data_IF_887415255071
#
_entry.id   IF_887415255071
#
_cell.length_a   1.000
_cell.length_b   1.000
_cell.length_c   1.000
_cell.angle_alpha   90.00
_cell.angle_beta   90.00
_cell.angle_gamma   90.00
#
_symmetry.space_group_name_H-M   'P 1'
#
loop_
_entity.id
_entity.type
_entity.pdbx_description
1 polymer ?
#
# COMPACT_ATOMS: atom_id res chain seq x y z
N UNK A 1 -59.80 20.64 -23.23
CA UNK A 1 -58.40 20.33 -24.09
C UNK A 1 -57.76 20.36 -22.62
N UNK A 2 -57.53 19.14 -22.18
CA UNK A 2 -56.45 19.27 -21.15
C UNK A 2 -55.01 18.45 -21.68
N UNK A 3 -54.39 19.11 -20.96
CA UNK A 3 -53.07 18.81 -21.63
C UNK A 3 -52.07 17.93 -20.70
N UNK A 4 -52.42 17.03 -21.26
CA UNK A 4 -51.37 15.59 -21.00
C UNK A 4 -49.29 15.54 -20.78
N UNK A 5 -49.18 15.82 -19.72
CA UNK A 5 -47.83 15.67 -19.13
C UNK A 5 -47.10 14.44 -19.68
N UNK A 6 -46.05 13.83 -20.40
CA UNK A 6 -45.47 12.78 -20.39
C UNK A 6 -44.01 13.08 -19.22
N UNK A 7 -44.31 12.21 -18.22
CA UNK A 7 -43.01 11.98 -17.05
C UNK A 7 -42.10 11.32 -18.17
N UNK A 8 -40.98 11.96 -18.02
CA UNK A 8 -39.84 11.12 -17.80
C UNK A 8 -38.45 11.02 -16.38
N UNK A 9 -38.98 10.49 -15.58
CA UNK A 9 -37.98 10.12 -14.61
C UNK A 9 -37.16 8.86 -15.34
N UNK A 10 -35.90 9.02 -16.20
CA UNK A 10 -35.16 8.21 -16.00
C UNK A 10 -34.19 8.18 -15.22
N UNK A 11 -34.41 6.65 -14.73
CA UNK A 11 -34.11 6.24 -13.44
C UNK A 11 -32.95 5.80 -13.91
N UNK A 12 -31.74 6.47 -13.38
CA UNK A 12 -30.20 6.01 -13.74
C UNK A 12 -30.39 4.39 -13.06
N UNK A 13 -29.69 3.51 -14.01
CA UNK A 13 -29.52 2.11 -13.20
C UNK A 13 -28.34 1.83 -12.50
N UNK A 14 -28.48 1.22 -10.73
CA UNK A 14 -27.54 1.38 -9.59
C UNK A 14 -26.08 0.52 -10.71
N UNK A 15 -25.25 1.48 -10.06
CA UNK A 15 -23.83 1.57 -11.19
C UNK A 15 -23.05 0.43 -9.78
N UNK A 16 -23.00 -0.99 -10.45
CA UNK A 16 -22.37 -2.10 -9.55
C UNK A 16 -20.89 -1.62 -8.66
N UNK A 17 -21.73 -1.53 -7.46
CA UNK A 17 -20.56 -1.69 -6.82
C UNK A 17 -19.73 -3.41 -6.62
N UNK A 18 -18.54 -3.25 -7.72
CA UNK A 18 -18.12 -4.89 -7.54
C UNK A 18 -17.50 -4.97 -6.22
N UNK A 19 -17.73 -4.91 -5.05
CA UNK A 19 -17.11 -5.85 -4.21
C UNK A 19 -17.11 -7.36 -4.12
N UNK A 20 -15.88 -7.55 -4.86
CA UNK A 20 -15.23 -9.01 -5.18
C UNK A 20 -14.22 -9.41 -3.88
N UNK A 21 -14.82 -9.32 -3.03
CA UNK A 21 -14.14 -9.81 -1.84
C UNK A 21 -12.93 -10.95 -2.29
N UNK A 22 -11.50 -11.36 -2.01
CA UNK A 22 -10.69 -12.01 -2.37
C UNK A 22 -11.20 -13.71 -2.30
N UNK A 23 -11.38 -14.37 -2.88
CA UNK A 23 -12.02 -16.01 -3.22
C UNK A 23 -10.96 -16.66 -2.59
N UNK A 24 -11.05 -17.45 -1.36
CA UNK A 24 -9.99 -18.12 -0.88
C UNK A 24 -9.05 -19.10 -2.20
N UNK A 25 -7.73 -18.82 -1.87
CA UNK A 25 -6.61 -19.43 -3.10
C UNK A 25 -6.56 -18.48 -4.25
N UNK A 26 -6.97 -16.90 -4.13
CA UNK A 26 -6.71 -16.51 -5.24
C UNK A 26 -5.07 -15.81 -4.95
N UNK A 27 -4.27 -15.63 -5.60
CA UNK A 27 -2.75 -15.20 -5.54
C UNK A 27 -2.96 -13.26 -5.14
N UNK A 28 -2.19 -13.08 -4.45
CA UNK A 28 -1.90 -11.75 -3.87
C UNK A 28 -1.08 -11.16 -5.29
N UNK A 29 -1.34 -9.51 -5.30
CA UNK A 29 0.05 -9.28 -5.78
C UNK A 29 0.57 -7.96 -5.29
N UNK A 30 1.73 -8.08 -4.50
CA UNK A 30 2.32 -6.73 -3.35
C UNK A 30 3.56 -6.36 -4.44
N UNK A 31 3.15 -4.90 -4.88
CA UNK A 31 4.21 -3.94 -5.72
C UNK A 31 5.03 -3.35 -4.44
N UNK A 32 6.03 -3.63 -3.93
CA UNK A 32 6.88 -3.13 -3.18
C UNK A 32 8.11 -1.70 -3.50
N UNK A 33 7.88 -0.94 -3.16
CA UNK A 33 9.10 1.02 -3.56
C UNK A 33 8.95 1.43 -2.54
N UNK A 34 9.79 2.12 -2.88
CA UNK A 34 10.09 3.38 -1.80
C UNK A 34 9.57 4.59 -2.43
N UNK A 35 9.07 4.81 -3.39
CA UNK A 35 8.15 6.00 -3.30
C UNK A 35 6.71 5.62 -3.88
N UNK A 36 5.85 4.45 -3.25
CA UNK A 36 4.70 4.50 -2.88
C UNK A 36 4.34 5.34 -1.88
N UNK A 37 3.38 5.77 -2.05
CA UNK A 37 2.83 7.23 -1.51
C UNK A 37 4.21 8.64 -0.90
N UNK A 38 4.72 8.54 -1.61
CA UNK A 38 5.92 9.31 -1.40
C UNK A 38 6.86 10.02 -2.74
N UNK A 39 6.61 10.91 -3.07
CA UNK A 39 7.07 11.16 -4.25
C UNK A 39 8.43 11.83 -4.43
N UNK A 40 9.76 11.14 -4.58
CA UNK A 40 11.01 11.47 -4.80
C UNK A 40 11.71 11.49 -5.89
N UNK A 41 10.90 10.90 -7.36
CA UNK A 41 11.64 10.83 -8.38
C UNK A 41 10.73 9.92 -9.70
N UNK A 42 11.11 9.43 -10.10
CA UNK A 42 10.36 8.53 -11.70
C UNK A 42 9.80 7.64 -11.13
N UNK A 43 10.10 6.83 -10.04
CA UNK A 43 9.28 5.89 -9.56
C UNK A 43 8.07 5.73 -9.22
N UNK A 44 7.80 7.27 -8.73
CA UNK A 44 6.35 7.54 -8.24
C UNK A 44 5.48 7.59 -9.30
N UNK A 45 6.06 8.53 -10.48
CA UNK A 45 5.31 8.27 -11.71
C UNK A 45 4.89 7.29 -12.35
N UNK A 46 5.92 6.18 -12.74
CA UNK A 46 5.49 4.62 -13.29
C UNK A 46 4.67 4.21 -12.01
N UNK A 47 5.19 3.52 -10.96
CA UNK A 47 3.87 3.22 -9.70
C UNK A 47 2.39 3.79 -10.31
N UNK A 48 2.51 5.27 -10.02
CA UNK A 48 1.07 6.01 -10.05
C UNK A 48 0.44 5.91 -11.83
N UNK A 49 1.25 5.97 -13.03
CA UNK A 49 0.69 5.59 -13.99
C UNK A 49 0.40 4.18 -14.30
N UNK A 50 0.90 3.17 -13.62
CA UNK A 50 0.40 1.93 -13.90
C UNK A 50 -0.60 1.56 -12.68
N UNK A 51 -1.05 1.76 -12.01
CA UNK A 51 -1.75 1.58 -10.65
C UNK A 51 -3.07 1.19 -11.73
N UNK A 52 -3.93 1.92 -12.63
CA UNK A 52 -4.95 1.88 -12.95
C UNK A 52 -4.55 0.53 -14.15
N UNK A 53 -4.00 0.30 -14.35
CA UNK A 53 -3.70 -1.45 -14.82
C UNK A 53 -4.13 -2.46 -14.56
N UNK A 54 -2.96 -2.17 -13.39
CA UNK A 54 -3.05 -3.12 -12.33
C UNK A 54 -4.63 -3.40 -11.46
N UNK A 55 -4.86 -2.63 -11.24
CA UNK A 55 -6.33 -2.65 -10.82
C UNK A 55 -7.00 -3.47 -11.63
N UNK A 56 -7.29 -3.01 -12.77
CA UNK A 56 -8.01 -3.47 -13.94
C UNK A 56 -7.55 -5.50 -13.91
N UNK A 57 -6.24 -5.81 -13.72
CA UNK A 57 -5.75 -6.93 -14.26
C UNK A 57 -6.23 -7.87 -12.34
N UNK A 58 -5.94 -7.00 -11.02
CA UNK A 58 -5.42 -7.66 -9.62
C UNK A 58 -7.19 -7.07 -9.39
N UNK A 59 -7.66 -6.23 -9.06
CA UNK A 59 -8.80 -5.58 -8.47
C UNK A 59 -8.03 -5.30 -6.66
N UNK A 60 -8.91 -6.04 -5.90
CA UNK A 60 -8.62 -5.54 -4.54
C UNK A 60 -8.14 -6.64 -4.17
N UNK A 61 -6.86 -7.52 -4.86
CA UNK A 61 -5.75 -8.53 -4.54
C UNK A 61 -4.39 -7.72 -5.07
N UNK A 62 -4.40 -6.47 -5.70
CA UNK A 62 -3.36 -5.58 -5.49
C UNK A 62 -2.85 -4.30 -4.34
N UNK A 63 -1.89 -4.94 -4.30
CA UNK A 63 -1.37 -4.04 -3.22
C UNK A 63 0.05 -3.45 -2.96
N UNK A 64 -0.03 -1.94 -2.96
CA UNK A 64 1.64 -1.51 -3.11
C UNK A 64 1.98 -1.47 -1.04
N UNK A 65 3.58 -1.21 -1.55
CA UNK A 65 4.24 -1.34 0.41
C UNK A 65 5.36 0.12 -0.48
N UNK A 66 5.00 0.78 0.83
CA UNK A 66 6.14 1.80 0.74
C UNK A 66 6.48 1.87 2.24
N UNK A 67 7.61 3.37 2.35
CA UNK A 67 8.25 3.36 3.53
C UNK A 67 6.72 4.27 3.77
N UNK A 68 6.85 4.61 5.48
CA UNK A 68 5.89 5.59 5.87
C UNK A 68 6.21 6.77 5.99
N UNK A 69 6.13 7.92 5.27
CA UNK A 69 6.54 9.04 5.51
C UNK A 69 5.38 10.40 5.89
N UNK A 70 5.20 10.71 7.33
CA UNK A 70 4.28 11.49 7.58
C UNK A 70 3.68 12.95 6.95
N UNK A 71 4.73 13.16 6.43
CA UNK A 71 4.18 14.76 5.33
C UNK A 71 3.56 14.24 4.04
N UNK A 72 4.04 13.43 3.69
CA UNK A 72 3.07 12.98 2.68
C UNK A 72 2.37 12.24 2.32
N UNK A 73 2.40 11.09 3.50
CA UNK A 73 0.83 9.95 4.13
C UNK A 73 -0.37 11.03 4.07
N UNK A 74 0.40 12.10 5.30
CA UNK A 74 -0.86 13.02 5.32
C UNK A 74 -1.95 13.97 4.24
N UNK A 75 -1.16 13.75 3.01
CA UNK A 75 -2.26 13.67 1.39
C UNK A 75 -2.63 13.12 0.59
N UNK A 76 -1.85 11.86 1.09
CA UNK A 76 -1.75 10.91 0.06
C UNK A 76 -2.17 9.37 0.00
N UNK A 77 -2.77 9.58 1.37
CA UNK A 77 -3.20 8.26 1.96
C UNK A 77 -4.32 8.82 2.94
N UNK A 78 -5.34 7.49 2.71
CA UNK A 78 -6.57 7.56 3.56
C UNK A 78 -6.38 5.88 3.99
N UNK A 79 -6.15 6.06 5.85
CA UNK A 79 -6.56 4.62 6.23
C UNK A 79 -7.81 3.70 6.11
N UNK A 80 -7.48 2.69 6.10
CA UNK A 80 -8.79 1.88 5.52
C UNK A 80 -9.08 0.62 6.71
N UNK A 81 -10.07 0.04 6.82
CA UNK A 81 -10.25 -1.03 8.03
C UNK A 81 -9.20 -2.30 7.48
N UNK A 82 -9.03 -2.96 8.75
CA UNK A 82 -7.94 -4.10 9.03
C UNK A 82 -8.29 -5.51 8.98
N UNK A 83 -9.94 -5.79 8.04
CA UNK A 83 -10.93 -6.79 7.60
C UNK A 83 -10.04 -7.50 6.68
N UNK A 84 -9.65 -7.08 5.54
CA UNK A 84 -9.19 -7.93 4.58
C UNK A 84 -7.83 -9.21 5.10
N UNK A 85 -7.40 -9.65 4.03
CA UNK A 85 -6.20 -10.46 4.52
C UNK A 85 -4.87 -9.47 4.77
N UNK A 86 -4.66 -8.33 3.82
CA UNK A 86 -3.37 -7.43 4.13
C UNK A 86 -3.64 -6.73 5.51
N UNK A 87 -4.97 -6.17 5.78
CA UNK A 87 -5.72 -5.20 7.06
C UNK A 87 -5.15 -6.65 8.25
N UNK A 88 -5.57 -7.72 8.37
CA UNK A 88 -5.21 -9.29 8.91
C UNK A 88 -3.56 -8.97 9.11
N UNK A 89 -2.48 -8.96 8.45
CA UNK A 89 -1.05 -8.88 8.62
C UNK A 89 -0.44 -7.61 8.92
N UNK A 90 -1.17 -6.63 8.02
CA UNK A 90 -0.88 -5.48 9.23
C UNK A 90 -1.03 -5.20 10.70
N UNK A 91 -2.04 -5.90 10.84
CA UNK A 91 -2.46 -6.19 12.77
C UNK A 91 -1.82 -6.80 13.17
N UNK A 92 -0.66 -7.86 12.43
CA UNK A 92 0.40 -8.64 13.30
C UNK A 92 1.44 -7.87 13.65
N UNK A 93 1.67 -7.13 12.42
CA UNK A 93 2.77 -5.96 12.32
C UNK A 93 2.98 -5.40 13.71
N UNK A 94 1.82 -4.97 13.87
CA UNK A 94 1.19 -4.19 14.83
C UNK A 94 1.72 -4.96 16.81
N UNK A 95 0.88 -5.62 16.33
CA UNK A 95 1.07 -7.02 17.51
C UNK A 95 2.83 -6.98 18.08
N UNK A 96 3.62 -7.54 16.67
CA UNK A 96 4.88 -7.59 16.82
C UNK A 96 5.87 -6.10 17.29
N UNK A 97 5.37 -4.89 17.85
CA UNK A 97 6.01 -3.52 17.90
C UNK A 97 6.16 -2.80 16.72
N UNK A 98 6.09 -3.04 15.47
CA UNK A 98 5.91 -2.12 14.21
C UNK A 98 5.05 -1.35 14.18
N UNK A 99 5.47 -0.28 13.59
CA UNK A 99 4.64 0.64 13.22
C UNK A 99 4.36 0.71 11.81
N UNK A 100 3.05 -0.45 11.43
CA UNK A 100 2.60 -0.16 10.14
C UNK A 100 1.12 0.30 9.67
N UNK A 101 0.55 1.18 8.82
CA UNK A 101 -0.79 2.05 8.18
C UNK A 101 -0.90 0.67 6.84
N UNK A 102 -2.40 0.81 7.15
CA UNK A 102 -3.13 0.01 6.11
C UNK A 102 -4.15 1.19 5.49
N UNK A 103 -4.24 1.25 4.58
CA UNK A 103 -5.54 2.13 3.50
C UNK A 103 -4.93 2.15 2.26
N UNK A 104 -5.93 3.05 1.57
CA UNK A 104 -5.18 3.85 0.10
C UNK A 104 -4.82 4.93 -0.29
N UNK A 105 -4.09 4.50 -1.36
CA UNK A 105 -3.12 5.78 -1.96
C UNK A 105 -4.46 7.02 -2.77
N UNK A 106 -4.22 7.83 -2.23
CA UNK A 106 -5.05 8.75 -2.70
C UNK A 106 -4.46 9.34 -4.22
N UNK A 107 -4.15 8.01 -5.82
CA UNK A 107 -4.10 8.30 -6.81
C UNK A 107 -5.50 7.59 -7.66
N UNK A 108 -5.38 7.95 -8.38
CA UNK A 108 -6.46 7.59 -9.93
C UNK A 108 -6.60 6.00 -9.14
N UNK A 109 -7.88 5.64 -9.05
CA UNK A 109 -8.42 4.17 -9.10
C UNK A 109 -7.99 3.71 -7.30
N UNK A 110 -7.65 4.44 -6.72
CA UNK A 110 -7.12 4.21 -5.52
C UNK A 110 -6.57 3.11 -4.76
N UNK A 111 -5.59 2.13 -4.82
CA UNK A 111 -5.19 1.14 -4.72
C UNK A 111 -4.53 0.96 -3.35
N UNK A 112 -5.10 -0.27 -3.01
CA UNK A 112 -4.49 -0.88 -1.23
C UNK A 112 -3.09 0.04 -1.02
N UNK A 113 -2.68 -0.20 0.09
CA UNK A 113 -1.30 0.35 0.31
C UNK A 113 -1.17 0.18 2.02
N UNK A 114 0.08 -0.36 2.10
CA UNK A 114 0.52 -0.58 3.46
C UNK A 114 2.09 0.29 3.51
N UNK A 115 2.36 1.44 4.49
CA UNK A 115 3.24 1.74 4.93
C UNK A 115 3.77 1.38 6.22
N UNK A 116 5.23 1.12 5.85
CA UNK A 116 5.94 1.11 7.08
C UNK A 116 7.01 1.85 7.65
N UNK A 117 6.68 2.54 8.98
CA UNK A 117 7.58 2.74 9.65
C UNK A 117 8.68 2.48 10.16
N UNK A 118 10.11 2.54 9.18
CA UNK A 118 11.30 2.06 9.28
C UNK A 118 12.05 2.36 10.97
N UNK A 119 11.32 3.56 11.48
CA UNK A 119 11.99 4.07 12.92
C UNK A 119 11.41 3.01 13.63
N UNK A 120 10.30 2.05 13.74
CA UNK A 120 10.44 0.59 14.48
C UNK A 120 10.88 -0.22 14.51
N UNK A 121 11.63 0.07 13.60
CA UNK A 121 12.73 -1.43 13.42
C UNK A 121 14.04 -0.93 13.68
N UNK A 122 14.42 0.15 14.15
CA UNK A 122 15.97 0.56 14.49
C UNK A 122 16.77 -0.52 15.59
N UNK A 123 15.75 -0.64 16.85
CA UNK A 123 16.61 -1.44 17.59
C UNK A 123 16.94 -2.66 17.17
N UNK A 124 16.88 -3.33 15.89
CA UNK A 124 17.21 -4.40 15.57
C UNK A 124 18.25 -3.96 14.26
N UNK A 125 18.59 -3.21 14.42
CA UNK A 125 19.31 -2.96 12.87
C UNK A 125 20.90 -3.40 13.08
N UNK A 126 21.31 -3.43 14.19
CA UNK A 126 23.17 -4.19 14.48
C UNK A 126 22.64 -5.81 14.22
N UNK A 127 21.23 -6.72 14.39
CA UNK A 127 21.47 -7.27 14.37
C UNK A 127 20.76 -8.07 12.72
N UNK A 128 20.33 -7.08 12.31
CA UNK A 128 19.84 -7.18 10.78
C UNK A 128 21.08 -6.58 9.84
N UNK A 129 21.93 -6.13 10.06
CA UNK A 129 23.41 -5.75 9.30
C UNK A 129 24.50 -6.74 9.94
N UNK A 130 24.14 -7.12 10.56
CA UNK A 130 25.40 -8.59 10.82
C UNK A 130 24.53 -9.52 9.94
N UNK A 131 23.35 -10.33 10.48
CA UNK A 131 22.38 -11.36 9.20
C UNK A 131 22.84 -10.69 8.07
N UNK A 132 23.01 -9.27 7.36
CA UNK A 132 23.20 -9.40 6.10
C UNK A 132 24.49 -9.53 5.65
N UNK A 133 25.45 -9.15 6.36
CA UNK A 133 27.10 -9.92 6.45
C UNK A 133 27.19 -11.30 6.58
N UNK A 134 26.62 -12.00 7.22
CA UNK A 134 26.77 -13.11 7.90
C UNK A 134 26.54 -13.96 6.41
N UNK A 135 25.29 -13.79 6.05
CA UNK A 135 24.34 -14.75 5.30
C UNK A 135 24.99 -14.66 3.68
N UNK A 136 25.35 -12.91 2.98
CA UNK A 136 25.59 -13.05 1.83
C UNK A 136 26.79 -12.10 1.59
N UNK A 137 27.82 -11.64 2.53
CA UNK A 137 29.26 -11.06 2.68
C UNK A 137 28.81 -9.89 2.64
N UNK A 138 27.26 -9.32 2.70
CA UNK A 138 27.29 -7.36 2.39
C UNK A 138 27.61 -6.68 3.71
N UNK A 139 28.68 -5.28 2.85
CA UNK A 139 29.05 -4.78 4.20
C UNK A 139 27.66 -3.58 4.77
N UNK A 140 28.24 -3.81 6.01
CA UNK A 140 27.51 -2.51 6.63
C UNK A 140 27.83 -1.05 6.69
N UNK A 141 27.05 -0.26 6.66
CA UNK A 141 27.34 1.32 6.52
C UNK A 141 26.35 1.48 7.82
N UNK A 142 26.86 2.77 8.22
CA UNK A 142 25.39 3.99 8.30
C UNK A 142 24.69 5.15 7.98
N UNK A 143 25.08 4.83 6.79
CA UNK A 143 24.64 6.19 5.77
C UNK A 143 22.55 5.59 6.61
N UNK A 144 22.02 6.98 6.53
CA UNK A 144 20.67 6.46 7.29
C UNK A 144 20.03 6.26 5.75
N UNK A 145 20.30 5.89 4.67
CA UNK A 145 19.56 5.87 3.35
C UNK A 145 19.62 3.91 3.84
N UNK A 146 21.09 3.51 4.07
CA UNK A 146 21.37 2.15 4.00
C UNK A 146 20.46 1.94 5.18
N UNK A 147 20.74 1.94 6.77
CA UNK A 147 19.86 1.74 7.62
C UNK A 147 18.35 1.55 7.67
N UNK A 148 17.46 2.47 6.71
CA UNK A 148 16.05 2.47 6.56
C UNK A 148 15.76 1.32 5.32
N UNK A 149 16.88 1.47 4.40
CA UNK A 149 16.26 0.42 3.20
C UNK A 149 16.45 -1.18 3.74
N UNK A 150 17.39 -1.78 4.77
CA UNK A 150 17.42 -3.02 5.62
C UNK A 150 16.32 -2.76 6.57
N UNK A 151 15.81 -1.85 7.27
CA UNK A 151 14.91 -2.11 7.89
C UNK A 151 13.19 -1.93 7.12
N UNK A 152 13.59 -0.86 6.45
CA UNK A 152 11.93 -1.51 5.52
C UNK A 152 12.12 -2.80 4.90
N UNK A 153 13.13 -3.41 4.83
CA UNK A 153 13.60 -5.04 4.21
C UNK A 153 12.59 -6.05 5.09
N UNK A 154 13.17 -6.01 6.21
CA UNK A 154 13.29 -6.81 7.31
C UNK A 154 11.33 -6.73 7.43
N UNK A 155 10.94 -5.18 7.38
CA UNK A 155 9.51 -5.41 7.70
C UNK A 155 8.45 -6.35 6.76
N UNK A 156 9.27 -5.94 5.64
CA UNK A 156 8.16 -6.47 4.52
C UNK A 156 7.92 -7.82 4.31
#
# INVERSE_FOLDING_TARGET
MTPSTPRSTGEKAPEKQAGVDARRGEPLLMEVAWEVCNQVGGIYTVLRSKVPSMLRRWGSRYCLVGPYNPDTAAVEFEPAPLDDPVGRAVRQLREMGYRAHYGRWLVSGRPHAVLLDTASATGMLDELKYRAWADHAIPHSDETNVNNAVAFGEMC
#
